data_IF_063236834650
#
_entry.id   IF_063236834650
#
_cell.length_a   1.000
_cell.length_b   1.000
_cell.length_c   1.000
_cell.angle_alpha   90.00
_cell.angle_beta   90.00
_cell.angle_gamma   90.00
#
_symmetry.space_group_name_H-M   'P 1'
#
loop_
_entity.id
_entity.type
_entity.pdbx_description
1 polymer ?
#
# COMPACT_ATOMS: atom_id res chain seq x y z
N UNK A 1 -39.79 -24.67 -25.40
CA UNK A 1 -38.18 -24.33 -26.00
C UNK A 1 -38.38 -23.00 -25.03
N UNK A 2 -38.68 -21.31 -25.16
CA UNK A 2 -38.65 -20.34 -24.39
C UNK A 2 -38.07 -20.44 -23.15
N UNK A 3 -39.13 -21.16 -22.23
CA UNK A 3 -38.55 -21.60 -20.82
C UNK A 3 -37.77 -21.62 -20.79
N UNK A 4 -36.78 -23.12 -21.02
CA UNK A 4 -36.05 -23.40 -20.67
C UNK A 4 -34.59 -22.24 -21.33
N UNK A 5 -34.91 -21.31 -22.00
CA UNK A 5 -33.26 -20.10 -22.48
C UNK A 5 -33.55 -18.99 -21.34
N UNK A 6 -34.76 -18.75 -20.69
CA UNK A 6 -34.83 -17.69 -19.62
C UNK A 6 -34.11 -18.45 -18.85
N UNK A 7 -34.31 -19.38 -17.98
CA UNK A 7 -33.27 -20.03 -17.00
C UNK A 7 -31.30 -20.49 -17.23
N UNK A 8 -31.69 -20.75 -18.47
CA UNK A 8 -29.94 -20.54 -19.12
C UNK A 8 -29.56 -19.14 -18.91
N UNK A 9 -30.13 -18.50 -19.37
CA UNK A 9 -29.99 -16.75 -19.50
C UNK A 9 -29.78 -15.86 -17.81
N UNK A 10 -30.64 -16.35 -17.08
CA UNK A 10 -31.09 -16.10 -15.82
C UNK A 10 -29.95 -16.80 -14.73
N UNK A 11 -29.61 -18.02 -15.03
CA UNK A 11 -28.24 -18.62 -14.40
C UNK A 11 -26.75 -17.84 -14.95
N UNK A 12 -26.65 -17.24 -16.35
CA UNK A 12 -25.40 -16.69 -16.76
C UNK A 12 -25.60 -15.21 -16.41
N UNK A 13 -26.10 -14.76 -15.92
CA UNK A 13 -26.25 -13.46 -15.25
C UNK A 13 -25.54 -13.68 -13.57
N UNK A 14 -25.81 -14.55 -13.13
CA UNK A 14 -25.33 -15.04 -11.63
C UNK A 14 -23.83 -15.39 -11.56
N UNK A 15 -23.30 -15.16 -12.48
CA UNK A 15 -21.77 -15.43 -12.46
C UNK A 15 -21.23 -13.85 -12.27
N UNK A 16 -21.99 -12.75 -12.44
CA UNK A 16 -21.12 -11.85 -12.26
C UNK A 16 -20.16 -11.62 -10.55
N UNK A 17 -18.99 -12.25 -11.21
CA UNK A 17 -17.88 -12.24 -10.05
C UNK A 17 -18.47 -11.35 -9.01
N UNK A 18 -18.22 -12.37 -8.06
CA UNK A 18 -17.62 -12.20 -6.25
C UNK A 18 -16.12 -11.53 -6.14
N UNK A 19 -15.71 -10.56 -6.56
CA UNK A 19 -14.45 -10.43 -7.11
C UNK A 19 -14.27 -9.97 -5.60
N UNK A 20 -12.99 -11.04 -4.78
CA UNK A 20 -12.72 -10.79 -3.38
C UNK A 20 -11.81 -9.50 -3.24
N UNK A 21 -12.68 -9.10 -2.09
CA UNK A 21 -11.75 -7.69 -1.45
C UNK A 21 -10.29 -7.69 -1.06
N UNK A 22 -9.24 -7.21 -2.02
CA UNK A 22 -8.18 -7.29 -1.42
C UNK A 22 -7.83 -6.71 -0.22
N UNK A 23 -7.38 -7.33 0.84
CA UNK A 23 -6.52 -6.78 2.36
C UNK A 23 -5.56 -6.26 2.24
N UNK A 24 -5.16 -4.96 2.85
CA UNK A 24 -4.01 -4.36 2.93
C UNK A 24 -4.05 -4.03 4.42
N UNK A 25 -2.52 -4.64 5.00
CA UNK A 25 -2.25 -4.49 6.17
C UNK A 25 -2.53 -2.59 6.63
N UNK A 26 -2.45 -2.07 7.81
CA UNK A 26 -3.07 -1.08 8.08
C UNK A 26 -2.01 -0.01 7.97
N UNK A 27 -0.69 -0.35 7.91
CA UNK A 27 0.45 0.24 7.40
C UNK A 27 0.32 0.80 6.19
N UNK A 28 -0.19 0.35 4.68
CA UNK A 28 -0.79 0.96 3.36
C UNK A 28 -2.18 1.92 3.70
N UNK A 29 -1.90 2.95 3.92
CA UNK A 29 -3.10 4.04 4.09
C UNK A 29 -2.97 5.44 3.12
N UNK A 30 -4.04 6.47 3.24
CA UNK A 30 -4.04 6.93 2.74
C UNK A 30 -2.59 8.21 3.33
N UNK A 31 -2.36 8.64 2.77
CA UNK A 31 -1.38 10.00 2.83
C UNK A 31 0.10 9.62 3.70
N UNK A 32 -0.11 7.93 3.17
CA UNK A 32 1.61 7.26 3.69
C UNK A 32 2.93 7.72 3.03
N UNK A 33 4.00 7.47 3.30
CA UNK A 33 5.14 7.53 2.42
C UNK A 33 5.89 6.30 2.53
N UNK A 34 6.34 6.09 1.61
CA UNK A 34 7.22 5.03 0.88
C UNK A 34 8.60 5.28 0.94
N UNK A 35 9.44 4.52 1.07
CA UNK A 35 10.99 4.77 1.23
C UNK A 35 11.73 4.87 -0.14
N UNK A 36 12.01 5.97 -0.31
CA UNK A 36 12.63 6.35 -1.74
C UNK A 36 14.31 5.22 -2.23
N UNK A 37 14.36 5.16 -3.48
CA UNK A 37 15.80 5.23 -3.85
C UNK A 37 16.02 3.51 -3.63
N UNK A 38 14.84 2.56 -3.14
CA UNK A 38 14.94 1.15 -2.61
C UNK A 38 13.86 0.61 -3.16
N UNK A 39 14.01 -0.67 -3.89
CA UNK A 39 12.89 -1.36 -4.04
C UNK A 39 11.54 -1.37 -3.22
N UNK A 40 10.03 -1.11 -3.58
CA UNK A 40 9.28 -1.23 -2.78
C UNK A 40 8.60 -2.14 -2.35
N UNK A 41 8.60 -2.64 -1.43
CA UNK A 41 7.72 -4.00 -1.13
C UNK A 41 6.11 -3.19 -0.70
N UNK A 42 5.75 -4.31 -1.49
CA UNK A 42 3.53 -4.02 -0.74
C UNK A 42 3.70 -6.21 -0.63
N UNK A 43 2.57 -5.77 0.42
CA UNK A 43 1.77 -7.32 0.63
C UNK A 43 0.40 -6.78 0.99
N UNK A 44 -0.42 -8.30 1.35
CA UNK A 44 -1.56 -8.22 2.02
C UNK A 44 -2.06 -9.87 1.66
N UNK A 45 -3.28 -9.67 1.62
CA UNK A 45 -4.18 -10.56 1.82
C UNK A 45 -5.28 -10.89 0.57
N UNK A 46 -5.63 -11.52 -0.38
CA UNK A 46 -6.79 -11.98 -1.16
C UNK A 46 -7.42 -13.58 -1.17
N UNK A 47 -8.31 -13.43 -1.42
CA UNK A 47 -8.58 -15.23 -1.95
C UNK A 47 -7.20 -16.04 -2.12
N UNK A 48 -7.44 -17.30 -2.20
CA UNK A 48 -6.24 -18.20 -2.46
C UNK A 48 -6.22 -18.00 -4.12
N UNK A 49 -5.07 -18.02 -4.73
CA UNK A 49 -4.66 -18.16 -6.12
C UNK A 49 -5.23 -16.63 -7.27
N UNK A 50 -5.72 -15.82 -6.51
CA UNK A 50 -6.20 -14.72 -6.63
C UNK A 50 -5.43 -13.69 -7.49
N UNK A 51 -5.38 -13.41 -8.82
CA UNK A 51 -4.29 -12.08 -9.57
C UNK A 51 -4.81 -10.80 -8.81
N UNK A 52 -3.46 -10.41 -7.69
CA UNK A 52 -3.59 -9.08 -7.33
C UNK A 52 -2.81 -8.25 -8.54
N UNK A 53 -3.42 -6.60 -9.67
CA UNK A 53 -3.14 -6.03 -9.86
C UNK A 53 -2.53 -4.61 -9.42
N UNK A 54 -1.35 -4.12 -9.14
CA UNK A 54 -0.96 -3.36 -8.30
C UNK A 54 -1.05 -2.09 -9.68
N UNK A 55 -1.19 -0.49 -9.54
CA UNK A 55 -0.93 0.35 -10.06
C UNK A 55 -0.21 1.08 -9.58
N UNK A 56 1.04 1.55 -9.83
CA UNK A 56 1.52 2.54 -9.02
C UNK A 56 2.49 3.65 -10.51
N UNK A 57 2.38 4.94 -10.00
CA UNK A 57 3.10 6.10 -10.94
C UNK A 57 3.30 5.38 -12.46
N UNK A 58 2.25 5.33 -12.91
CA UNK A 58 1.85 5.07 -14.32
C UNK A 58 2.08 3.67 -14.91
N UNK A 59 3.17 2.80 -13.41
CA UNK A 59 3.30 1.13 -13.94
C UNK A 59 2.44 0.11 -13.40
N UNK A 60 2.56 -0.74 -13.84
CA UNK A 60 1.45 -1.94 -13.46
C UNK A 60 2.26 -2.71 -12.83
N UNK A 61 2.19 -3.77 -12.03
CA UNK A 61 2.59 -4.78 -11.54
C UNK A 61 1.41 -5.89 -11.43
N UNK A 62 1.77 -7.44 -11.38
CA UNK A 62 0.84 -8.32 -11.38
C UNK A 62 1.75 -9.59 -10.30
N UNK A 63 1.23 -9.95 -9.41
CA UNK A 63 1.38 -10.68 -8.52
C UNK A 63 0.28 -11.74 -8.28
N UNK A 64 0.51 -13.30 -7.88
CA UNK A 64 -0.35 -14.01 -7.53
C UNK A 64 -0.92 -13.76 -5.29
N UNK A 65 -1.74 -14.30 -5.31
CA UNK A 65 -1.93 -15.13 -4.09
C UNK A 65 -1.54 -16.02 -3.83
N UNK A 66 -0.91 -16.78 -2.86
CA UNK A 66 -0.38 -18.09 -2.55
C UNK A 66 -1.67 -18.80 -2.22
N UNK A 67 -2.03 -20.24 -1.89
CA UNK A 67 -2.96 -20.79 -1.16
C UNK A 67 -3.35 -20.54 0.26
N UNK A 68 -2.63 -19.95 0.91
CA UNK A 68 -3.21 -19.23 2.20
C UNK A 68 -3.46 -17.64 1.77
N UNK A 69 -3.74 -17.16 0.32
CA UNK A 69 -4.55 -16.23 0.43
C UNK A 69 -3.22 -14.74 0.54
N UNK A 70 -1.96 -15.16 1.12
CA UNK A 70 -0.97 -13.96 1.16
C UNK A 70 -0.23 -14.14 -0.22
N UNK A 71 0.29 -12.78 -0.68
CA UNK A 71 0.63 -12.03 -1.95
C UNK A 71 1.65 -11.14 -1.37
N UNK A 72 2.86 -10.84 -2.16
CA UNK A 72 3.40 -9.66 -1.99
C UNK A 72 4.41 -9.46 -3.69
N UNK A 73 4.48 -8.25 -3.88
CA UNK A 73 5.23 -7.56 -5.17
C UNK A 73 6.52 -6.40 -4.64
N UNK A 74 7.38 -6.37 -5.34
CA UNK A 74 8.16 -5.61 -5.44
C UNK A 74 7.77 -4.49 -6.58
N UNK A 75 7.82 -3.17 -5.66
CA UNK A 75 7.36 -2.10 -6.80
C UNK A 75 8.88 -1.58 -7.33
N UNK A 76 9.18 -0.69 -8.58
CA UNK A 76 10.88 -0.33 -8.50
C UNK A 76 10.98 0.72 -7.58
N UNK A 77 12.34 0.81 -7.54
CA UNK A 77 12.45 2.18 -6.96
C UNK A 77 12.16 3.86 -7.35
N UNK A 78 11.51 4.24 -6.60
CA UNK A 78 11.52 5.91 -7.25
C UNK A 78 12.13 6.78 -6.62
N UNK A 79 12.51 7.73 -6.70
CA UNK A 79 13.09 9.16 -6.20
C UNK A 79 11.85 10.00 -5.28
N UNK A 80 12.22 10.69 -4.79
CA UNK A 80 11.17 11.39 -4.03
C UNK A 80 10.50 12.20 -4.64
N UNK A 81 9.23 12.30 -4.32
CA UNK A 81 8.02 13.04 -4.81
C UNK A 81 6.67 12.50 -4.57
N UNK A 82 5.47 13.18 -5.11
CA UNK A 82 4.34 12.80 -4.92
C UNK A 82 3.49 14.13 -5.03
N UNK A 83 2.14 14.19 -4.57
CA UNK A 83 1.38 12.88 -4.32
C UNK A 83 1.06 12.22 -5.68
N UNK A 84 1.46 10.43 -5.28
CA UNK A 84 1.13 9.68 -6.04
C UNK A 84 -0.42 8.45 -5.64
N UNK A 85 -1.12 8.62 -7.03
CA UNK A 85 -2.44 7.43 -6.03
C UNK A 85 -1.35 5.57 -6.58
N UNK A 86 -1.87 4.89 -5.50
CA UNK A 86 -1.74 3.57 -5.13
C UNK A 86 -3.00 2.87 -5.71
N UNK A 87 -2.97 2.33 -6.66
CA UNK A 87 -4.35 1.37 -6.75
C UNK A 87 -3.83 -0.20 -6.46
N UNK A 88 -4.51 -1.07 -5.96
CA UNK A 88 -4.45 -2.86 -5.91
C UNK A 88 -5.99 -3.08 -6.14
N UNK A 89 -5.64 -3.55 -7.00
CA UNK A 89 -7.41 -4.15 -7.75
C UNK A 89 -8.27 -3.23 -7.48
N UNK A 90 -9.41 -3.05 -6.75
CA UNK A 90 -10.30 -2.11 -6.93
C UNK A 90 -9.84 -0.98 -5.27
N UNK A 91 -9.09 -1.24 -4.44
CA UNK A 91 -8.33 -0.15 -3.94
C UNK A 91 -7.79 0.72 -3.70
N UNK A 92 -8.11 1.86 -3.77
CA UNK A 92 -7.27 3.09 -4.28
C UNK A 92 -6.69 3.64 -2.63
N UNK A 93 -5.48 4.01 -2.72
CA UNK A 93 -4.80 4.71 -1.65
C UNK A 93 -4.37 6.04 -2.36
N UNK A 94 -4.74 7.11 -1.57
CA UNK A 94 -4.29 8.60 -2.63
C UNK A 94 -3.74 8.94 -0.94
N UNK A 95 -2.67 10.12 -1.96
CA UNK A 95 -1.88 11.44 -1.11
C UNK A 95 -0.61 10.54 -0.95
N UNK A 96 -0.22 9.23 -1.71
CA UNK A 96 1.37 8.71 -1.46
C UNK A 96 2.12 8.98 -1.86
N UNK A 97 2.91 9.48 -1.26
CA UNK A 97 4.66 9.80 -0.78
C UNK A 97 5.80 8.96 -0.90
N UNK A 98 6.94 9.43 -1.97
CA UNK A 98 7.88 8.62 -1.74
C UNK A 98 9.15 9.93 -1.39
N UNK A 99 9.67 9.35 -0.17
CA UNK A 99 10.63 9.97 0.37
C UNK A 99 11.55 9.12 1.49
N UNK A 100 12.36 10.00 2.34
CA UNK A 100 12.94 8.73 3.64
C UNK A 100 11.94 8.94 4.26
N UNK A 101 11.85 7.06 4.89
CA UNK A 101 11.79 7.25 6.08
C UNK A 101 12.25 6.46 7.10
N UNK A 102 12.24 6.63 8.21
CA UNK A 102 13.51 6.37 9.61
C UNK A 102 12.80 5.84 10.55
N UNK A 103 13.01 4.82 11.44
CA UNK A 103 12.08 3.88 12.08
C UNK A 103 13.10 4.26 13.53
N UNK A 104 12.59 5.30 14.30
CA UNK A 104 12.75 5.57 15.65
C UNK A 104 12.06 4.68 16.46
N UNK A 105 13.37 3.71 17.21
CA UNK A 105 12.55 3.13 18.68
C UNK A 105 13.72 3.14 19.43
N UNK A 106 13.20 2.93 21.21
CA UNK A 106 14.15 3.23 22.10
C UNK A 106 13.08 3.03 23.34
N UNK A 107 13.48 3.53 24.55
CA UNK A 107 12.72 3.46 25.91
C UNK A 107 12.35 4.94 25.95
N UNK A 108 13.78 6.06 26.90
CA UNK A 108 13.26 6.80 27.45
C UNK A 108 13.36 7.87 26.60
N UNK A 109 14.53 7.45 25.47
CA UNK A 109 14.76 9.01 24.39
C UNK A 109 13.26 8.94 23.55
N UNK A 110 12.33 8.42 23.68
CA UNK A 110 11.44 8.06 22.95
C UNK A 110 9.91 9.15 23.62
N UNK A 111 10.32 9.52 25.01
CA UNK A 111 9.13 9.83 25.72
C UNK A 111 9.60 11.71 25.06
N UNK A 112 10.96 11.98 25.02
CA UNK A 112 11.27 13.18 24.61
C UNK A 112 10.81 13.97 23.61
N UNK A 113 10.08 14.89 23.48
CA UNK A 113 9.27 15.68 23.06
C UNK A 113 10.46 16.54 22.00
N UNK A 114 9.94 16.79 21.01
CA UNK A 114 11.19 17.24 20.08
C UNK A 114 10.99 18.60 20.41
N UNK A 115 10.87 19.26 21.10
CA UNK A 115 11.41 20.46 22.18
C UNK A 115 12.20 20.41 22.50
N UNK A 116 12.20 19.31 23.49
CA UNK A 116 13.05 18.95 23.95
C UNK A 116 14.56 18.66 23.63
N UNK A 117 14.18 17.88 22.51
CA UNK A 117 15.48 17.43 22.02
C UNK A 117 16.23 18.59 21.23
N UNK A 118 15.32 19.52 20.51
CA UNK A 118 16.03 20.43 20.24
C UNK A 118 16.51 21.65 20.75
N UNK A 119 16.19 21.96 22.07
CA UNK A 119 17.24 22.33 23.14
C UNK A 119 18.65 22.91 23.25
N UNK A 120 18.96 21.54 22.75
CA UNK A 120 20.58 21.42 22.53
C UNK A 120 20.96 22.20 21.18
N UNK A 121 19.97 21.97 20.54
CA UNK A 121 20.42 22.15 19.06
C UNK A 121 20.01 23.83 18.80
N UNK A 122 18.94 24.40 19.39
CA UNK A 122 18.87 25.85 19.08
C UNK A 122 19.62 26.81 19.56
N UNK A 123 20.29 26.22 20.59
CA UNK A 123 20.78 27.31 20.58
C UNK A 123 22.39 27.37 20.12
N UNK A 124 22.71 28.87 19.35
CA UNK A 124 23.62 28.78 19.00
C UNK A 124 24.90 29.05 20.17
N UNK A 125 26.19 28.22 20.29
CA UNK A 125 26.99 28.24 21.02
C UNK A 125 27.25 30.33 20.90
N UNK A 126 27.04 30.75 22.05
CA UNK A 126 27.73 32.50 22.20
C UNK A 126 28.98 31.82 22.55
N UNK A 127 29.79 32.00 21.70
CA UNK A 127 31.49 32.19 21.35
C UNK A 127 31.35 33.77 22.30
N UNK A 128 31.79 33.28 23.63
CA UNK A 128 31.95 34.10 24.86
C UNK A 128 33.75 34.74 24.28
#
# INVERSE_FOLDING_TARGET
MKKNICIILSLLLYTIGMQAEVRLPGIFSDKMVLQRDTPIPLWGFADPKETVVIEFNGKQYKTRASQTGEWAVNLQKHKAGGPYELRVNQKIIQDVYVGDVYLCSGQSNMELTVKLSLIHISEPTRLL
#
